data_IF_533273321246
#
_entry.id   IF_533273321246
#
_cell.length_a   1.000
_cell.length_b   1.000
_cell.length_c   1.000
_cell.angle_alpha   90.00
_cell.angle_beta   90.00
_cell.angle_gamma   90.00
#
_symmetry.space_group_name_H-M   'P 1'
#
loop_
_entity.id
_entity.type
_entity.pdbx_description
1 polymer ?
#
# COMPACT_ATOMS: atom_id res chain seq x y z
N UNK A 1 -3.78 -28.71 16.49
CA UNK A 1 -3.09 -27.63 16.89
C UNK A 1 -1.54 -27.98 16.23
N UNK A 2 -0.67 -27.34 14.82
CA UNK A 2 0.18 -27.57 14.41
C UNK A 2 0.86 -26.13 14.16
N UNK A 3 2.26 -26.41 14.90
CA UNK A 3 3.28 -24.96 15.37
C UNK A 3 4.16 -25.15 14.01
N UNK A 4 4.13 -24.58 13.11
CA UNK A 4 5.11 -24.44 11.96
C UNK A 4 6.03 -23.34 12.29
N UNK A 5 7.19 -24.23 13.10
CA UNK A 5 8.74 -23.85 13.12
C UNK A 5 9.06 -23.47 11.69
N UNK A 6 9.24 -22.51 11.20
CA UNK A 6 9.83 -22.18 10.53
C UNK A 6 11.27 -21.07 10.71
N UNK A 7 12.26 -21.94 11.56
CA UNK A 7 13.71 -21.42 11.39
C UNK A 7 14.49 -21.02 10.04
N UNK A 8 14.57 -20.34 9.58
CA UNK A 8 15.44 -19.31 8.66
C UNK A 8 16.22 -18.86 9.47
N UNK A 9 17.40 -19.17 9.65
CA UNK A 9 18.59 -18.42 10.05
C UNK A 9 18.72 -16.69 9.03
N UNK A 10 18.53 -15.89 9.88
CA UNK A 10 18.66 -14.83 9.83
C UNK A 10 20.25 -14.07 9.88
N UNK A 11 20.54 -14.15 8.21
CA UNK A 11 21.76 -13.48 8.15
C UNK A 11 22.05 -12.14 9.10
N UNK A 12 22.71 -11.61 9.83
CA UNK A 12 22.65 -10.49 10.62
C UNK A 12 22.95 -9.38 9.30
N UNK A 13 22.59 -8.76 9.20
CA UNK A 13 22.41 -7.37 8.02
C UNK A 13 22.88 -6.52 9.11
N UNK A 14 24.41 -6.48 9.37
CA UNK A 14 25.01 -4.60 9.85
C UNK A 14 24.74 -4.06 9.08
N UNK A 15 23.99 -3.23 9.31
CA UNK A 15 23.87 -2.09 8.96
C UNK A 15 24.66 -1.20 9.20
N UNK A 16 25.22 -0.38 8.89
CA UNK A 16 26.48 0.06 9.93
C UNK A 16 26.34 1.15 10.96
N UNK A 17 25.01 2.03 9.91
CA UNK A 17 24.67 3.23 10.63
C UNK A 17 22.95 3.46 11.01
N UNK A 18 22.54 2.39 10.97
CA UNK A 18 21.08 2.25 11.20
C UNK A 18 20.90 2.91 13.08
N UNK A 19 21.20 3.60 13.78
CA UNK A 19 20.81 3.83 14.91
C UNK A 19 19.42 2.91 15.46
N UNK A 20 19.25 3.04 16.53
CA UNK A 20 18.09 2.58 17.29
C UNK A 20 16.99 3.55 16.54
N UNK A 21 15.47 3.18 15.91
CA UNK A 21 14.46 3.66 15.20
C UNK A 21 13.78 4.32 16.63
N UNK A 22 12.97 5.30 16.41
CA UNK A 22 12.47 5.67 17.42
C UNK A 22 11.15 4.64 17.64
N UNK A 23 10.52 4.10 18.62
CA UNK A 23 9.27 3.36 19.35
C UNK A 23 8.50 4.36 18.65
N UNK A 24 8.15 4.25 17.49
CA UNK A 24 6.68 4.78 16.92
C UNK A 24 5.40 4.12 17.13
N UNK A 25 4.60 4.52 17.83
CA UNK A 25 3.00 4.11 18.01
C UNK A 25 2.68 3.84 16.88
N UNK A 26 2.26 2.82 16.24
CA UNK A 26 1.31 2.83 15.35
C UNK A 26 0.12 4.04 15.40
N UNK A 27 -0.18 4.86 14.73
CA UNK A 27 -0.77 5.68 14.08
C UNK A 27 -1.94 5.29 13.02
N UNK A 28 -3.63 5.45 13.49
CA UNK A 28 -4.17 4.92 12.29
C UNK A 28 -4.43 6.23 11.10
N UNK A 29 -3.90 5.89 10.14
CA UNK A 29 -4.26 7.09 8.94
C UNK A 29 -6.10 7.39 9.13
N UNK A 30 -6.38 8.26 8.34
CA UNK A 30 -7.33 9.05 8.42
C UNK A 30 -7.91 9.55 6.96
N UNK A 31 -7.72 8.21 5.77
CA UNK A 31 -7.47 9.04 4.25
C UNK A 31 -8.82 10.08 4.08
N UNK A 32 -10.34 9.97 5.16
CA UNK A 32 -10.83 10.61 4.90
C UNK A 32 -10.78 11.91 5.05
N UNK A 33 -9.33 12.26 5.66
CA UNK A 33 -9.03 13.99 6.18
C UNK A 33 -8.18 14.09 4.67
N UNK A 34 -8.04 13.43 3.86
CA UNK A 34 -6.49 13.82 2.50
C UNK A 34 -7.50 14.73 1.59
N UNK A 35 -6.81 15.24 0.75
CA UNK A 35 -7.44 15.81 -0.20
C UNK A 35 -7.65 15.07 -1.19
N UNK A 36 -6.95 13.82 -1.42
CA UNK A 36 -7.17 13.16 -2.47
C UNK A 36 -8.69 12.18 -2.20
N UNK A 37 -8.71 11.94 -1.36
CA UNK A 37 -10.07 11.13 -0.70
C UNK A 37 -11.47 12.24 -0.88
N UNK A 38 -10.74 13.41 -0.48
CA UNK A 38 -12.19 14.36 -0.77
C UNK A 38 -12.65 14.74 -1.86
N UNK A 39 -11.33 14.89 -2.67
CA UNK A 39 -11.95 15.33 -4.26
C UNK A 39 -12.42 14.15 -5.34
N UNK A 40 -12.28 12.86 -4.66
CA UNK A 40 -12.41 11.43 -5.34
C UNK A 40 -14.57 11.41 -4.60
N UNK A 41 -14.61 11.49 -3.30
CA UNK A 41 -15.76 11.58 -3.01
C UNK A 41 -16.31 12.22 -3.07
N UNK A 42 -16.05 13.52 -3.32
CA UNK A 42 -17.10 14.61 -3.79
C UNK A 42 -17.62 14.83 -5.31
N UNK A 43 -16.80 14.46 -5.96
CA UNK A 43 -17.16 14.65 -7.35
C UNK A 43 -17.29 13.29 -8.59
N UNK A 44 -17.08 11.92 -7.82
CA UNK A 44 -16.99 10.32 -8.31
C UNK A 44 -18.26 10.64 -9.36
N UNK A 45 -19.00 10.37 -8.44
CA UNK A 45 -20.59 10.56 -9.18
C UNK A 45 -20.91 11.38 -10.46
N UNK A 46 -20.88 12.56 -9.91
CA UNK A 46 -20.87 13.80 -10.82
C UNK A 46 -20.05 13.44 -12.46
N UNK A 47 -19.00 13.00 -12.19
CA UNK A 47 -17.84 12.77 -12.85
C UNK A 47 -17.98 11.63 -13.87
N UNK A 48 -18.86 10.19 -13.37
CA UNK A 48 -19.46 9.41 -13.64
C UNK A 48 -20.48 9.87 -15.06
N UNK A 49 -21.53 10.51 -14.45
CA UNK A 49 -22.38 10.80 -15.00
C UNK A 49 -22.18 11.48 -16.15
N UNK A 50 -21.18 12.55 -15.77
CA UNK A 50 -20.85 13.13 -17.19
C UNK A 50 -20.15 12.68 -18.62
N UNK A 51 -19.23 11.67 -17.47
CA UNK A 51 -18.76 10.39 -19.11
C UNK A 51 -19.45 9.85 -19.57
N UNK A 52 -20.30 9.28 -19.04
CA UNK A 52 -21.92 8.51 -19.47
C UNK A 52 -22.74 9.44 -20.58
N UNK A 53 -22.87 10.51 -20.64
CA UNK A 53 -23.38 11.92 -21.21
C UNK A 53 -23.00 12.05 -22.15
N UNK A 54 -21.75 11.74 -22.14
CA UNK A 54 -20.69 12.59 -23.36
C UNK A 54 -20.37 11.12 -23.89
N UNK A 55 -21.25 9.94 -23.68
CA UNK A 55 -20.95 8.70 -24.84
C UNK A 55 -19.55 8.25 -24.86
N UNK A 56 -18.57 8.78 -23.34
CA UNK A 56 -17.32 7.72 -23.27
C UNK A 56 -17.42 7.51 -21.99
N UNK A 57 -18.04 6.37 -21.38
CA UNK A 57 -18.42 5.55 -20.67
C UNK A 57 -16.65 5.52 -19.84
N UNK A 58 -16.53 5.40 -19.11
CA UNK A 58 -15.13 5.49 -17.85
C UNK A 58 -15.28 3.39 -18.00
N UNK A 59 -13.82 3.03 -18.43
CA UNK A 59 -13.56 1.48 -17.66
C UNK A 59 -14.12 1.23 -16.59
N UNK A 60 -14.97 -0.09 -16.51
CA UNK A 60 -15.41 -0.63 -15.02
C UNK A 60 -14.62 -0.83 -14.15
N UNK A 61 -12.88 -1.23 -14.26
CA UNK A 61 -12.18 -1.66 -14.08
C UNK A 61 -11.13 -0.12 -12.67
N UNK A 62 -11.80 0.75 -13.80
CA UNK A 62 -11.31 1.98 -13.10
C UNK A 62 -12.20 2.92 -12.68
N UNK A 63 -14.03 2.69 -12.47
CA UNK A 63 -14.66 3.05 -11.79
C UNK A 63 -14.94 2.27 -10.66
N UNK A 64 -14.21 0.46 -10.63
CA UNK A 64 -14.03 -0.52 -9.30
C UNK A 64 -12.95 0.26 -8.52
N UNK A 65 -11.82 0.62 -9.11
CA UNK A 65 -10.16 1.29 -8.67
C UNK A 65 -10.92 2.37 -7.34
N UNK A 66 -11.54 3.39 -8.28
CA UNK A 66 -12.17 4.76 -7.36
C UNK A 66 -12.67 4.44 -6.26
N UNK A 67 -13.79 3.55 -6.56
CA UNK A 67 -14.97 2.86 -5.49
C UNK A 67 -14.12 2.10 -4.36
N UNK A 68 -13.08 1.29 -4.69
CA UNK A 68 -12.36 0.56 -4.08
C UNK A 68 -11.59 1.65 -3.35
N UNK A 69 -10.62 2.77 -3.48
CA UNK A 69 -10.09 3.55 -2.85
C UNK A 69 -10.95 4.27 -1.47
N UNK A 70 -11.91 4.75 -1.60
CA UNK A 70 -12.42 5.15 -1.04
C UNK A 70 -13.47 4.86 0.48
N UNK A 71 -13.15 3.50 0.26
CA UNK A 71 -13.32 2.38 1.26
C UNK A 71 -12.11 2.12 2.37
N UNK A 72 -10.73 2.48 1.16
CA UNK A 72 -9.79 2.13 1.68
C UNK A 72 -9.19 2.47 2.84
N UNK A 73 -8.59 1.82 4.33
CA UNK A 73 -8.89 2.59 5.47
C UNK A 73 -9.14 2.90 6.36
N UNK A 74 -11.04 3.05 6.18
CA UNK A 74 -11.79 3.59 6.88
C UNK A 74 -12.81 2.24 7.65
N UNK A 75 -12.28 2.51 8.60
CA UNK A 75 -13.08 1.27 9.79
C UNK A 75 -14.67 0.89 9.47
N UNK A 76 -15.58 1.53 9.13
CA UNK A 76 -16.67 1.53 8.53
C UNK A 76 -16.87 0.05 7.36
N UNK A 77 -15.76 -0.26 6.66
CA UNK A 77 -15.66 -1.04 5.53
C UNK A 77 -14.95 -2.73 5.98
N UNK A 78 -15.01 -2.07 7.58
CA UNK A 78 -13.88 -3.85 7.81
C UNK A 78 -12.90 -3.48 8.67
N UNK A 79 -11.76 -3.80 9.26
CA UNK A 79 -10.95 -3.99 9.93
C UNK A 79 -10.90 -5.28 10.97
N UNK A 80 -9.29 -5.53 10.86
CA UNK A 80 -8.59 -6.71 11.91
C UNK A 80 -8.06 -6.07 13.87
N UNK A 81 -8.06 -6.50 13.98
CA UNK A 81 -7.66 -6.35 15.72
C UNK A 81 -6.15 -7.03 15.58
N UNK A 82 -4.67 -6.44 15.86
CA UNK A 82 -3.77 -6.62 16.34
C UNK A 82 -3.48 -7.07 17.50
N UNK A 83 -3.40 -7.94 18.69
CA UNK A 83 -2.72 -8.49 19.52
C UNK A 83 -1.25 -8.44 19.97
N UNK A 84 -0.43 -8.33 20.83
CA UNK A 84 0.46 -9.03 21.53
C UNK A 84 0.35 -10.08 22.38
N UNK A 85 0.42 -11.59 21.97
CA UNK A 85 0.03 -11.88 23.17
C UNK A 85 0.69 -11.99 24.06
N UNK A 86 2.35 -11.26 24.29
CA UNK A 86 3.11 -11.02 25.29
C UNK A 86 2.33 -9.70 26.15
N UNK A 87 2.10 -9.12 25.99
CA UNK A 87 1.99 -7.79 26.64
C UNK A 87 0.52 -7.52 26.94
N UNK A 88 -0.34 -8.30 25.87
CA UNK A 88 -1.93 -7.83 25.33
C UNK A 88 -2.14 -6.60 24.99
N UNK A 89 -1.42 -5.62 24.46
CA UNK A 89 -1.54 -4.19 23.77
C UNK A 89 -1.95 -4.79 22.54
N UNK A 90 -2.99 -4.02 21.99
CA UNK A 90 -3.54 -3.85 20.34
C UNK A 90 -4.15 -2.83 19.81
N UNK A 91 -4.08 -2.59 18.37
CA UNK A 91 -4.73 -2.08 17.63
C UNK A 91 -5.11 -2.24 16.84
N UNK A 92 -6.72 -1.28 16.17
CA UNK A 92 -7.10 -1.66 14.87
C UNK A 92 -6.51 -0.95 13.63
N UNK A 93 -6.52 -2.06 12.79
CA UNK A 93 -6.08 -2.43 11.51
C UNK A 93 -7.47 -2.37 10.45
N UNK A 94 -7.62 -0.95 9.90
CA UNK A 94 -8.52 -1.12 8.95
C UNK A 94 -8.15 -2.03 7.46
N UNK A 95 -9.37 -2.38 6.46
CA UNK A 95 -8.89 -3.04 5.61
C UNK A 95 -8.34 -2.37 4.59
N UNK A 96 -7.61 -2.72 3.63
CA UNK A 96 -7.44 -1.77 2.14
C UNK A 96 -7.48 -2.23 1.17
N UNK A 97 -7.47 -1.55 -0.04
CA UNK A 97 -8.25 -2.56 -1.43
C UNK A 97 -7.52 -2.78 -2.23
N UNK A 98 -5.78 -2.84 -1.88
CA UNK A 98 -4.89 -4.07 -2.88
C UNK A 98 -4.64 -3.40 -4.02
N UNK A 99 -5.54 -2.48 -4.60
CA UNK A 99 -5.66 -1.65 -5.47
C UNK A 99 -4.12 -1.18 -5.97
N UNK A 100 -3.86 -1.50 -7.46
CA UNK A 100 -2.16 -0.77 -7.77
C UNK A 100 -2.40 0.24 -8.57
N UNK A 101 -3.30 1.37 -8.83
CA UNK A 101 -3.54 2.76 -9.93
C UNK A 101 -3.70 3.75 -8.24
N UNK A 102 -4.87 4.44 -8.34
CA UNK A 102 -5.55 5.36 -7.64
C UNK A 102 -4.43 5.62 -6.05
N UNK A 103 -4.57 4.71 -5.26
CA UNK A 103 -4.31 4.66 -3.80
C UNK A 103 -3.00 4.83 -3.26
N UNK A 104 -2.36 5.76 -2.78
CA UNK A 104 -1.27 6.44 -2.54
C UNK A 104 -0.91 4.88 -1.31
N UNK A 105 -1.46 4.63 -0.53
CA UNK A 105 -1.40 4.03 0.61
C UNK A 105 -1.38 2.89 0.04
N UNK A 106 -2.14 1.80 -1.27
CA UNK A 106 -1.78 0.39 -1.41
C UNK A 106 -0.05 0.10 -2.55
N UNK A 107 -0.39 1.77 -3.09
CA UNK A 107 0.86 1.66 -4.17
C UNK A 107 1.98 2.11 -3.06
N UNK A 108 2.25 2.66 -2.32
CA UNK A 108 3.31 3.02 -1.75
C UNK A 108 4.10 1.82 -0.44
N UNK A 109 2.76 1.09 -0.07
CA UNK A 109 2.80 -0.53 0.63
C UNK A 109 3.31 -1.38 -0.67
N UNK A 110 3.03 -1.46 -1.77
CA UNK A 110 3.53 -2.44 -2.68
C UNK A 110 4.99 -2.11 -3.10
N UNK A 111 5.35 -0.56 -3.09
CA UNK A 111 6.76 -0.61 -3.65
C UNK A 111 7.59 -0.53 -2.49
N UNK A 112 6.86 -0.18 -0.99
CA UNK A 112 7.89 -0.47 -0.25
C UNK A 112 8.43 -2.50 0.31
N UNK A 113 7.03 -3.07 -0.26
CA UNK A 113 7.39 -4.80 0.23
C UNK A 113 7.96 -5.37 -1.15
N UNK A 114 8.18 -4.56 -2.45
CA UNK A 114 8.49 -5.28 -3.64
C UNK A 114 10.37 -4.56 -3.44
N UNK A 115 10.98 -3.25 -2.54
CA UNK A 115 12.13 -2.66 -2.06
C UNK A 115 12.77 -3.97 -1.37
N UNK A 116 11.76 -3.95 -0.27
CA UNK A 116 12.27 -5.22 0.90
C UNK A 116 12.70 -6.58 -0.27
N UNK A 117 11.51 -7.07 -0.67
CA UNK A 117 12.10 -8.25 -1.59
C UNK A 117 13.32 -8.54 -2.52
N UNK A 118 13.72 -6.99 -3.01
CA UNK A 118 14.56 -7.04 -3.41
C UNK A 118 16.03 -6.88 -2.92
N UNK A 119 15.99 -6.00 -1.79
CA UNK A 119 16.96 -6.41 -1.21
C UNK A 119 16.93 -7.31 -0.18
N UNK A 120 16.49 -7.66 0.21
CA UNK A 120 16.25 -9.09 0.87
C UNK A 120 16.84 -10.61 -0.17
N UNK A 121 16.57 -10.78 -0.81
CA UNK A 121 16.40 -12.06 -1.44
C UNK A 121 16.77 -12.09 -2.89
N UNK A 122 16.69 -10.55 -3.88
CA UNK A 122 17.08 -10.73 -5.35
C UNK A 122 18.72 -10.19 -5.15
N UNK A 123 19.44 -8.87 -4.69
CA UNK A 123 20.10 -8.30 -4.83
C UNK A 123 21.47 -9.02 -3.92
N UNK A 124 22.29 -9.40 -4.64
CA UNK A 124 23.24 -9.46 -3.58
C UNK A 124 24.34 -8.88 -2.93
N UNK A 125 25.14 -8.84 -2.21
CA UNK A 125 25.65 -7.78 -1.44
C UNK A 125 26.89 -7.27 -2.00
N UNK A 126 27.19 -7.21 -3.29
CA UNK A 126 28.23 -6.16 -4.13
C UNK A 126 27.50 -5.36 -4.62
N UNK A 127 28.35 -4.12 -4.77
CA UNK A 127 27.86 -3.04 -5.16
C UNK A 127 27.37 -3.06 -6.46
N UNK A 128 26.38 -2.35 -6.86
CA UNK A 128 24.70 -2.69 -7.78
C UNK A 128 24.85 -1.01 -8.22
N UNK A 129 24.56 -0.66 -9.50
CA UNK A 129 23.95 0.64 -10.06
C UNK A 129 22.76 0.48 -10.65
N UNK A 130 21.96 0.82 -10.53
CA UNK A 130 20.45 1.30 -10.70
C UNK A 130 20.39 2.05 -12.00
N UNK A 131 20.14 1.68 -13.13
CA UNK A 131 19.76 1.90 -14.08
C UNK A 131 18.24 2.46 -14.73
N UNK A 132 17.58 3.58 -14.69
CA UNK A 132 16.56 4.12 -15.22
C UNK A 132 16.10 4.09 -16.69
N UNK A 133 15.72 3.44 -17.90
CA UNK A 133 15.74 3.53 -18.75
C UNK A 133 14.19 4.21 -19.13
N UNK A 134 13.74 5.61 -20.06
CA UNK A 134 12.42 5.52 -20.22
C UNK A 134 12.56 5.01 -21.95
N UNK A 135 11.53 4.65 -22.36
CA UNK A 135 11.18 3.91 -23.47
C UNK A 135 9.93 4.75 -24.07
N UNK A 136 10.18 5.46 -25.45
CA UNK A 136 9.67 6.32 -26.13
C UNK A 136 7.83 5.86 -26.31
N UNK A 137 6.96 6.29 -26.17
CA UNK A 137 5.57 5.85 -26.22
C UNK A 137 5.73 4.89 -27.70
N UNK A 138 6.04 5.12 -28.92
CA UNK A 138 6.20 4.51 -29.60
C UNK A 138 6.67 3.05 -29.89
N UNK A 139 7.36 2.53 -28.70
CA UNK A 139 8.36 1.87 -28.26
C UNK A 139 7.50 0.45 -27.20
N UNK A 140 6.52 1.22 -26.57
CA UNK A 140 6.11 0.54 -25.34
C UNK A 140 4.68 -0.30 -25.91
#
# INVERSE_FOLDING_TARGET
MVAALCGFPARPRLRPHAGPAPRRRYERRRPEKTPLHKIISENLASWLEWRDEAERPVPGYVEEELRGYLECGLLCFGFARALCNGCGQGFVVAFSCKGRGVCPSCNGRHMAQTAAHLADHVIPPVPVRQWVISVPRRLR
#
